data_IF_584414801387
#
_entry.id   IF_584414801387
#
_cell.length_a   1.000
_cell.length_b   1.000
_cell.length_c   1.000
_cell.angle_alpha   90.00
_cell.angle_beta   90.00
_cell.angle_gamma   90.00
#
_symmetry.space_group_name_H-M   'P 1'
#
loop_
_entity.id
_entity.type
_entity.pdbx_description
1 polymer ?
#
# COMPACT_ATOMS: atom_id res chain seq x y z
N UNK A 1 -9.17 13.49 -0.54
CA UNK A 1 -9.64 12.84 0.35
C UNK A 1 -8.65 12.07 1.17
N UNK A 2 -8.94 11.81 2.88
CA UNK A 2 -8.09 11.16 3.35
C UNK A 2 -8.39 9.44 3.48
N UNK A 3 -7.19 8.51 3.62
CA UNK A 3 -7.96 7.38 3.88
C UNK A 3 -7.15 7.12 4.69
N UNK A 4 -8.44 6.09 5.68
CA UNK A 4 -8.01 5.23 6.86
C UNK A 4 -8.00 4.01 6.67
N UNK A 5 -7.40 3.15 7.57
CA UNK A 5 -7.51 1.85 8.07
C UNK A 5 -6.69 1.15 6.15
N UNK A 6 -5.75 1.29 5.85
CA UNK A 6 -5.36 0.74 5.14
C UNK A 6 -4.41 -0.33 4.64
N UNK A 7 -4.27 -0.80 6.15
CA UNK A 7 -4.04 -2.44 6.28
C UNK A 7 -5.51 -2.83 6.87
N UNK A 8 -6.43 -2.43 6.83
CA UNK A 8 -7.84 -3.29 7.47
C UNK A 8 -7.09 -3.72 9.08
N UNK A 9 -7.06 -3.15 9.87
CA UNK A 9 -6.78 -3.70 11.14
C UNK A 9 -5.28 -4.86 11.07
N UNK A 10 -4.52 -4.74 9.92
CA UNK A 10 -3.73 -5.63 10.09
C UNK A 10 -4.00 -7.11 8.86
N UNK A 11 -4.64 -7.10 9.16
CA UNK A 11 -5.54 -8.52 8.27
C UNK A 11 -5.10 -8.39 6.69
N UNK A 12 -5.15 -7.25 6.19
CA UNK A 12 -4.95 -7.22 4.81
C UNK A 12 -3.10 -7.54 4.89
N UNK A 13 -2.64 -7.38 5.52
CA UNK A 13 -0.98 -7.55 5.33
C UNK A 13 -1.14 -9.22 5.37
N UNK A 14 -1.35 -10.51 6.24
CA UNK A 14 -2.01 -11.77 5.87
C UNK A 14 -1.93 -12.16 4.69
N UNK A 15 -2.84 -11.26 3.67
CA UNK A 15 -4.05 -11.33 2.63
C UNK A 15 -3.11 -11.39 0.91
N UNK A 16 -1.98 -10.63 1.54
CA UNK A 16 -0.91 -9.97 0.22
C UNK A 16 0.22 -11.15 0.70
N UNK A 17 0.29 -12.31 -0.68
CA UNK A 17 1.26 -12.77 -0.10
C UNK A 17 2.44 -12.19 -1.55
N UNK A 18 3.51 -13.22 -1.06
CA UNK A 18 4.82 -12.85 -1.75
C UNK A 18 4.52 -12.55 -3.08
N UNK A 19 3.95 -13.13 -4.09
CA UNK A 19 3.96 -13.08 -5.36
C UNK A 19 2.56 -12.25 -5.41
N UNK A 20 2.04 -11.71 -4.90
CA UNK A 20 1.33 -10.40 -4.97
C UNK A 20 2.05 -9.21 -4.74
N UNK A 21 2.83 -9.17 -3.86
CA UNK A 21 3.65 -7.87 -3.03
C UNK A 21 4.82 -7.90 -4.28
N UNK A 22 5.36 -8.72 -5.10
CA UNK A 22 6.93 -8.56 -5.79
C UNK A 22 5.82 -7.85 -7.23
N UNK A 23 4.55 -8.63 -7.65
CA UNK A 23 3.92 -8.19 -8.60
C UNK A 23 3.93 -6.74 -8.61
N UNK A 24 3.33 -6.13 -7.52
CA UNK A 24 3.47 -4.54 -6.89
C UNK A 24 4.37 -3.96 -7.25
N UNK A 25 5.44 -4.30 -6.85
CA UNK A 25 6.51 -4.03 -6.19
C UNK A 25 7.69 -4.59 -5.67
N UNK A 26 8.81 -5.27 -6.50
CA UNK A 26 9.71 -6.32 -5.95
C UNK A 26 10.68 -5.39 -4.90
N UNK A 27 10.40 -6.86 -3.75
CA UNK A 27 11.19 -6.85 -2.93
C UNK A 27 10.25 -5.68 -1.74
N UNK A 28 9.09 -5.15 -1.93
CA UNK A 28 8.50 -4.83 -0.79
C UNK A 28 7.13 -5.72 -0.04
N UNK A 29 7.42 -5.62 1.40
CA UNK A 29 6.80 -6.25 2.07
C UNK A 29 5.26 -5.90 1.98
N UNK A 30 4.36 -6.94 2.44
CA UNK A 30 3.01 -6.66 1.69
C UNK A 30 2.46 -5.55 2.50
N UNK A 31 2.71 -4.67 3.85
CA UNK A 31 2.34 -3.73 4.23
C UNK A 31 2.62 -2.16 3.10
N UNK A 32 4.28 -2.69 2.67
CA UNK A 32 4.29 -1.02 1.78
C UNK A 32 3.61 -1.09 0.56
N UNK A 33 3.44 -2.27 -0.06
CA UNK A 33 2.29 -2.36 -1.54
C UNK A 33 0.64 -2.08 -1.05
N UNK A 34 0.52 -2.30 0.16
CA UNK A 34 -1.02 -1.46 0.65
C UNK A 34 -1.10 -0.33 0.43
N UNK A 35 0.11 0.05 1.44
CA UNK A 35 0.07 1.59 1.78
C UNK A 35 0.61 2.32 0.31
N UNK A 36 1.78 2.22 -0.53
CA UNK A 36 1.62 2.25 -2.17
C UNK A 36 0.43 2.56 -3.09
N UNK A 37 0.13 0.94 -2.99
CA UNK A 37 -1.69 1.27 -3.42
C UNK A 37 -2.51 2.53 -3.13
N UNK A 38 -2.89 2.31 -1.56
CA UNK A 38 -3.88 3.35 -1.58
C UNK A 38 -3.12 4.55 -1.12
N UNK A 39 -2.07 4.89 -1.34
CA UNK A 39 -1.32 6.59 -1.52
C UNK A 39 -1.29 6.89 -3.08
N UNK A 40 -1.43 5.98 -3.97
CA UNK A 40 -1.68 5.95 -5.88
C UNK A 40 -2.89 6.28 -6.02
N UNK A 41 -4.12 5.67 -5.09
CA UNK A 41 -5.26 5.76 -5.65
C UNK A 41 -6.09 7.36 -5.83
N UNK A 42 -6.44 7.65 -7.02
CA UNK A 42 -6.93 8.62 -7.50
C UNK A 42 -8.15 9.17 -6.55
N UNK A 43 -8.04 10.86 -5.92
CA UNK A 43 -8.40 11.68 -4.93
C UNK A 43 -8.47 11.09 -3.90
N UNK A 44 -7.07 10.57 -3.60
CA UNK A 44 -6.57 9.99 -2.48
C UNK A 44 -5.34 11.33 -2.26
N UNK A 45 -5.29 12.22 -0.86
CA UNK A 45 -4.35 13.15 -0.92
C UNK A 45 -3.36 12.80 0.82
N UNK A 46 -3.77 11.84 1.03
CA UNK A 46 -3.09 11.19 2.54
C UNK A 46 -3.67 9.97 3.07
N UNK A 47 -2.67 9.13 3.39
CA UNK A 47 -3.02 8.10 4.40
C UNK A 47 -2.80 7.93 6.07
N UNK A 48 -3.85 7.93 6.77
CA UNK A 48 -3.68 7.94 8.25
C UNK A 48 -2.94 6.35 8.58
N UNK A 49 -1.97 6.72 9.18
CA UNK A 49 -0.92 5.06 9.54
C UNK A 49 -1.59 5.50 11.19
N UNK A 50 -1.88 4.48 12.05
CA UNK A 50 -1.52 3.87 13.30
C UNK A 50 -0.60 3.12 13.47
N UNK A 51 0.69 3.26 14.57
CA UNK A 51 1.76 2.44 14.63
C UNK A 51 2.05 2.65 15.62
N UNK A 52 3.09 1.26 16.23
CA UNK A 52 3.20 1.46 17.81
C UNK A 52 4.67 1.49 17.92
N UNK A 53 5.64 1.36 16.33
CA UNK A 53 6.58 1.72 16.41
C UNK A 53 7.43 2.49 15.49
N UNK A 54 8.40 3.27 15.99
CA UNK A 54 9.10 4.29 15.36
C UNK A 54 9.69 3.53 13.58
N UNK A 55 10.20 2.46 14.04
CA UNK A 55 10.16 1.61 12.58
C UNK A 55 9.22 1.49 11.36
N UNK A 56 8.48 1.13 12.21
CA UNK A 56 6.90 0.59 11.28
C UNK A 56 6.66 2.15 10.99
N UNK A 57 6.57 3.27 11.58
CA UNK A 57 6.44 4.59 10.96
C UNK A 57 7.29 5.39 9.92
N UNK A 58 9.04 4.49 9.95
CA UNK A 58 10.00 5.09 8.92
C UNK A 58 9.66 4.35 7.55
N UNK A 59 8.85 2.68 7.61
CA UNK A 59 8.38 2.21 6.68
C UNK A 59 7.41 2.60 5.90
N UNK A 60 6.33 3.04 7.00
CA UNK A 60 4.91 3.62 6.29
C UNK A 60 5.39 4.73 5.57
N UNK A 61 5.91 5.39 6.06
CA UNK A 61 6.12 7.00 5.50
C UNK A 61 6.72 6.99 4.13
N UNK A 62 8.34 5.59 4.15
CA UNK A 62 8.95 5.61 2.93
C UNK A 62 8.03 5.20 2.04
N UNK A 63 6.89 4.58 2.06
CA UNK A 63 6.38 3.42 1.32
C UNK A 63 5.44 5.13 0.42
N UNK A 64 4.50 5.87 1.34
CA UNK A 64 3.76 6.63 1.23
C UNK A 64 4.57 7.69 0.21
N UNK A 65 5.75 7.93 0.59
CA UNK A 65 6.77 9.14 -0.19
C UNK A 65 7.47 8.75 -1.67
N UNK A 66 6.86 6.93 -2.36
CA UNK A 66 7.64 6.58 -3.33
C UNK A 66 6.49 7.27 -4.68
N UNK A 67 6.83 7.55 -5.47
CA UNK A 67 6.56 7.74 -6.96
C UNK A 67 5.03 6.99 -7.03
N UNK A 68 4.02 7.69 -7.14
CA UNK A 68 2.08 7.34 -7.01
C UNK A 68 2.65 6.04 -8.42
N UNK A 69 2.29 5.16 -8.06
CA UNK A 69 2.00 4.08 -9.18
C UNK A 69 0.89 4.61 -10.40
N UNK A 70 1.17 4.44 -11.82
CA UNK A 70 0.39 4.81 -12.88
C UNK A 70 -0.50 4.53 -12.63
N UNK A 71 -1.96 5.28 -13.64
CA UNK A 71 -3.22 4.70 -13.24
C UNK A 71 -3.35 3.31 -14.01
N UNK A 72 -2.77 3.10 -15.08
CA UNK A 72 -2.81 1.88 -15.83
C UNK A 72 -2.28 0.77 -14.99
N UNK A 73 -1.57 0.93 -13.73
CA UNK A 73 -1.26 -0.25 -13.14
C UNK A 73 -1.73 -0.44 -12.14
N UNK A 74 -2.80 0.86 -11.69
CA UNK A 74 -3.81 0.61 -10.35
C UNK A 74 -4.49 -0.36 -10.71
N UNK A 75 -4.92 -0.12 -12.65
CA UNK A 75 -6.33 -0.99 -12.64
C UNK A 75 -5.39 -2.47 -13.19
N UNK A 76 -4.25 -2.77 -13.68
CA UNK A 76 -3.96 -3.88 -14.00
C UNK A 76 -4.13 -4.64 -12.30
N UNK A 77 -4.04 -3.98 -11.36
CA UNK A 77 -3.79 -4.41 -9.91
C UNK A 77 -5.11 -4.88 -9.56
N UNK A 78 -6.17 -4.27 -9.58
CA UNK A 78 -7.71 -4.23 -9.67
C UNK A 78 -8.23 -5.10 -10.51
N UNK A 79 -7.75 -5.52 -11.81
CA UNK A 79 -8.04 -7.15 -12.47
C UNK A 79 -7.44 -7.98 -12.10
N UNK A 80 -6.43 -8.21 -11.64
CA UNK A 80 -5.85 -9.22 -11.02
C UNK A 80 -6.32 -9.69 -9.82
N UNK A 81 -7.25 -8.51 -9.21
CA UNK A 81 -8.05 -9.05 -7.93
C UNK A 81 -9.70 -9.57 -7.89
N UNK A 82 -9.86 -8.84 -8.97
CA UNK A 82 -11.50 -9.44 -8.97
C UNK A 82 -11.60 -10.97 -9.98
#
# INVERSE_FOLDING_TARGET
MWASAPLHGGDLVTRINARLADYICPGASGAEVALMVTASTPGVSGVLVGVSSSEHWTTAAAAVARAPLPLTRLKDISDLLS
#
